data_IF_557006861928
#
_entry.id   IF_557006861928
#
_cell.length_a   1.000
_cell.length_b   1.000
_cell.length_c   1.000
_cell.angle_alpha   90.00
_cell.angle_beta   90.00
_cell.angle_gamma   90.00
#
_symmetry.space_group_name_H-M   'P 1'
#
loop_
_entity.id
_entity.type
_entity.pdbx_description
1 polymer ?
#
# COMPACT_ATOMS: atom_id res chain seq x y z
N UNK A 1 -18.21 -17.42 17.18
CA UNK A 1 -18.24 -17.81 15.32
C UNK A 1 -19.36 -16.85 14.11
N UNK A 2 -20.30 -16.74 13.59
CA UNK A 2 -20.10 -15.48 12.56
C UNK A 2 -19.46 -13.93 12.83
N UNK A 3 -19.25 -13.66 13.56
CA UNK A 3 -18.76 -12.41 14.12
C UNK A 3 -17.30 -12.52 13.64
N UNK A 4 -16.99 -13.89 13.90
CA UNK A 4 -15.15 -13.78 13.30
C UNK A 4 -15.26 -14.33 12.01
N UNK A 5 -15.95 -14.28 11.48
CA UNK A 5 -16.09 -14.66 9.60
C UNK A 5 -16.32 -13.46 9.96
N UNK A 6 -17.25 -12.49 9.96
CA UNK A 6 -17.64 -11.44 8.99
C UNK A 6 -16.29 -10.52 9.38
N UNK A 7 -15.84 -10.33 10.58
CA UNK A 7 -14.69 -9.49 10.54
C UNK A 7 -13.34 -9.79 9.70
N UNK A 8 -12.94 -11.08 9.85
CA UNK A 8 -11.92 -11.62 8.51
C UNK A 8 -12.65 -11.65 7.41
N UNK A 9 -13.36 -11.53 6.55
CA UNK A 9 -14.13 -11.78 5.16
C UNK A 9 -13.77 -9.95 5.30
N UNK A 10 -14.28 -9.17 6.03
CA UNK A 10 -14.31 -7.78 5.78
C UNK A 10 -12.79 -7.28 5.65
N UNK A 11 -12.10 -7.60 6.51
CA UNK A 11 -10.38 -7.06 6.46
C UNK A 11 -9.49 -7.96 5.19
N UNK A 12 -9.92 -8.98 4.88
CA UNK A 12 -9.32 -9.81 3.62
C UNK A 12 -9.96 -8.73 2.36
N UNK A 13 -11.34 -8.45 2.33
CA UNK A 13 -11.67 -7.74 1.15
C UNK A 13 -11.28 -6.27 1.23
N UNK A 14 -10.96 -5.76 2.15
CA UNK A 14 -11.10 -4.47 1.97
C UNK A 14 -9.37 -4.13 2.01
N UNK A 15 -8.44 -4.67 3.05
CA UNK A 15 -7.17 -4.48 3.41
C UNK A 15 -6.21 -5.70 3.16
N UNK A 16 -6.34 -6.83 2.62
CA UNK A 16 -5.67 -7.93 2.50
C UNK A 16 -3.99 -7.45 2.37
N UNK A 17 -3.26 -6.52 2.06
CA UNK A 17 -2.42 -5.99 2.01
C UNK A 17 -1.65 -6.01 3.36
N UNK A 18 -2.65 -5.93 4.29
CA UNK A 18 -2.23 -5.17 5.74
C UNK A 18 -2.11 -6.63 6.30
N UNK A 19 -2.25 -7.64 5.81
CA UNK A 19 -1.50 -8.91 6.21
C UNK A 19 -0.20 -9.55 6.23
N UNK A 20 0.19 -9.55 6.83
CA UNK A 20 1.63 -10.10 6.78
C UNK A 20 2.52 -10.85 5.86
N UNK A 21 2.22 -11.75 5.48
CA UNK A 21 2.34 -12.67 4.77
C UNK A 21 1.23 -13.98 4.16
N UNK A 22 1.08 -13.86 2.76
CA UNK A 22 0.53 -14.65 2.46
C UNK A 22 0.22 -16.54 2.79
N UNK A 23 0.99 -16.59 3.52
CA UNK A 23 0.78 -17.74 4.31
C UNK A 23 -0.69 -17.54 5.06
N UNK A 24 -0.29 -16.30 6.04
CA UNK A 24 -1.39 -15.93 7.22
C UNK A 24 -2.77 -15.64 5.96
N UNK A 25 -2.79 -15.06 4.88
CA UNK A 25 -4.06 -15.13 4.61
C UNK A 25 -4.61 -16.51 4.03
N UNK A 26 -3.52 -17.29 3.86
CA UNK A 26 -3.95 -18.76 3.01
C UNK A 26 -4.68 -19.20 4.16
N UNK A 27 -4.12 -19.00 5.27
CA UNK A 27 -4.60 -19.72 6.39
C UNK A 27 -6.03 -19.15 7.11
N UNK A 28 -6.65 -17.90 6.85
CA UNK A 28 -7.91 -17.58 6.79
C UNK A 28 -8.56 -17.47 5.73
N UNK A 29 -8.17 -17.61 4.88
CA UNK A 29 -9.12 -18.36 3.56
C UNK A 29 -9.50 -19.98 4.02
N UNK A 30 -8.36 -20.63 4.26
CA UNK A 30 -8.74 -22.07 4.67
C UNK A 30 -9.93 -22.01 6.10
N UNK A 31 -9.62 -21.45 7.02
CA UNK A 31 -10.59 -21.31 8.41
C UNK A 31 -11.83 -20.69 7.84
N UNK A 32 -11.84 -19.86 6.45
CA UNK A 32 -13.08 -19.57 6.17
C UNK A 32 -13.57 -20.47 5.66
N UNK A 33 -13.38 -21.25 4.95
CA UNK A 33 -13.62 -22.50 4.13
C UNK A 33 -14.48 -23.40 4.60
N UNK A 34 -13.51 -24.25 5.87
CA UNK A 34 -14.36 -24.67 6.98
C UNK A 34 -16.12 -24.79 7.19
N UNK A 35 -16.87 -25.99 7.06
CA UNK A 35 -18.35 -25.60 6.56
C UNK A 35 -18.45 -25.11 8.59
N UNK A 36 -17.74 -25.80 9.43
CA UNK A 36 -17.90 -25.66 10.96
C UNK A 36 -17.36 -25.03 11.42
N UNK A 37 -17.29 -23.83 11.90
CA UNK A 37 -16.09 -23.40 12.50
C UNK A 37 -16.36 -23.36 13.96
N UNK A 38 -15.35 -24.10 14.82
CA UNK A 38 -15.26 -24.26 16.35
C UNK A 38 -14.28 -23.00 16.78
N UNK A 39 -14.43 -23.16 18.76
CA UNK A 39 -14.17 -21.81 19.01
C UNK A 39 -12.74 -21.26 19.12
N UNK A 40 -11.64 -22.34 18.82
CA UNK A 40 -10.53 -21.75 18.58
C UNK A 40 -10.03 -21.76 17.38
N UNK A 41 -10.75 -22.10 16.67
CA UNK A 41 -10.49 -21.44 15.11
C UNK A 41 -11.20 -19.94 14.78
N UNK A 42 -12.40 -19.90 15.06
CA UNK A 42 -12.58 -18.38 15.66
C UNK A 42 -11.72 -17.59 16.44
N UNK A 43 -11.28 -17.92 17.15
CA UNK A 43 -9.95 -17.37 18.19
C UNK A 43 -8.67 -17.04 17.39
N UNK A 44 -8.65 -17.90 16.58
CA UNK A 44 -7.31 -17.84 15.72
C UNK A 44 -7.87 -16.84 14.39
N UNK A 45 -8.60 -17.05 13.43
CA UNK A 45 -9.17 -15.96 12.74
C UNK A 45 -9.62 -14.40 13.02
N UNK A 46 -10.18 -14.22 14.29
CA UNK A 46 -10.08 -12.99 14.65
C UNK A 46 -9.08 -12.61 14.74
N UNK A 47 -8.15 -13.14 15.59
CA UNK A 47 -6.37 -13.13 15.85
C UNK A 47 -5.65 -12.46 14.35
N UNK A 48 -5.96 -13.13 13.63
CA UNK A 48 -4.90 -12.79 12.45
C UNK A 48 -6.16 -10.91 11.63
N UNK A 49 -6.62 -11.54 11.79
CA UNK A 49 -7.92 -9.85 11.49
C UNK A 49 -7.28 -8.92 12.56
N UNK A 50 -7.05 -8.89 13.89
CA UNK A 50 -6.84 -7.56 14.29
C UNK A 50 -5.33 -7.34 13.99
N UNK A 51 -4.80 -8.61 14.02
CA UNK A 51 -2.96 -8.24 13.90
C UNK A 51 -2.98 -7.36 12.24
N UNK A 52 -3.68 -7.66 11.41
CA UNK A 52 -3.85 -6.50 9.77
C UNK A 52 -4.43 -5.81 10.73
N UNK A 53 -5.54 -5.14 11.32
CA UNK A 53 -5.76 -3.70 11.97
C UNK A 53 -5.11 -3.27 12.33
N UNK A 54 -4.03 -4.40 13.21
CA UNK A 54 -2.78 -3.44 13.92
C UNK A 54 -1.91 -2.91 13.24
N UNK A 55 -1.36 -3.84 11.78
CA UNK A 55 -0.42 -3.32 11.76
C UNK A 55 -0.78 -1.93 10.76
N UNK A 56 -2.13 -1.78 10.27
CA UNK A 56 -1.93 -0.33 9.67
C UNK A 56 -2.15 0.56 10.67
N UNK A 57 -3.09 0.07 11.78
CA UNK A 57 -3.06 1.56 12.78
C UNK A 57 -1.62 2.06 12.87
N UNK A 58 -0.10 1.04 13.06
CA UNK A 58 0.85 1.44 13.20
C UNK A 58 1.78 2.01 12.68
N UNK A 59 1.33 1.42 10.79
CA UNK A 59 1.87 2.52 9.97
C UNK A 59 1.60 3.74 10.07
N UNK A 60 0.37 3.76 10.02
CA UNK A 60 -0.40 4.83 9.95
C UNK A 60 -0.12 6.04 11.50
N UNK A 61 0.44 5.37 12.31
CA UNK A 61 0.97 5.95 13.98
C UNK A 61 2.18 6.67 13.55
N UNK A 62 3.01 5.64 12.96
CA UNK A 62 4.55 6.17 12.40
C UNK A 62 4.78 7.10 11.08
N UNK A 63 3.66 7.04 10.13
CA UNK A 63 3.32 8.50 9.51
C UNK A 63 3.60 9.61 9.92
N UNK A 64 2.96 9.72 11.63
CA UNK A 64 2.65 11.00 11.94
C UNK A 64 3.86 11.90 12.66
N UNK A 65 5.08 10.91 12.06
CA UNK A 65 6.50 11.69 13.00
C UNK A 65 7.04 11.84 11.47
N UNK A 66 7.97 12.87 11.16
CA UNK A 66 8.33 13.34 9.41
C UNK A 66 9.78 12.62 9.59
N UNK A 67 10.26 11.97 8.65
CA UNK A 67 11.29 11.37 8.05
C UNK A 67 12.56 12.89 7.99
N UNK A 68 13.00 12.97 8.87
CA UNK A 68 14.08 14.20 8.82
C UNK A 68 14.96 14.33 7.16
N UNK A 69 14.76 13.32 6.70
CA UNK A 69 15.85 13.43 5.19
C UNK A 69 14.76 13.82 4.12
N UNK A 70 13.88 13.38 4.38
CA UNK A 70 12.82 13.92 3.68
C UNK A 70 12.03 15.39 3.96
N UNK A 71 11.90 16.04 5.27
CA UNK A 71 11.26 17.12 5.51
C UNK A 71 10.52 18.08 4.66
N UNK A 72 11.81 18.63 4.47
CA UNK A 72 11.95 20.12 3.87
C UNK A 72 11.19 19.95 2.47
N UNK A 73 11.33 18.71 1.66
CA UNK A 73 10.57 18.77 0.37
C UNK A 73 9.37 18.54 0.77
N UNK A 74 9.07 17.57 1.86
CA UNK A 74 7.34 17.23 2.02
C UNK A 74 6.86 18.35 2.40
N UNK A 75 6.98 19.69 2.63
CA UNK A 75 6.54 20.99 3.23
C UNK A 75 6.00 21.77 1.91
N UNK A 76 6.28 21.02 0.65
CA UNK A 76 5.84 22.11 -0.46
C UNK A 76 4.75 21.82 -0.94
N UNK A 77 3.25 21.86 -1.05
CA UNK A 77 2.03 21.67 -1.52
C UNK A 77 1.94 20.56 -2.35
N UNK A 78 2.98 20.92 -3.71
CA UNK A 78 2.54 20.51 -4.56
C UNK A 78 3.51 19.24 -4.79
N UNK A 79 4.46 18.96 -4.14
CA UNK A 79 5.24 17.47 -4.15
C UNK A 79 4.63 16.60 -2.86
N UNK A 80 3.66 17.03 -1.71
CA UNK A 80 2.57 16.42 -1.44
C UNK A 80 1.49 15.78 -2.28
N UNK A 81 1.22 16.31 -3.33
CA UNK A 81 -0.20 16.22 -3.78
C UNK A 81 0.57 14.93 -5.25
N UNK A 82 1.78 15.45 -5.68
CA UNK A 82 2.70 14.77 -6.77
C UNK A 82 3.04 13.24 -5.47
N UNK A 83 3.37 13.19 -4.74
CA UNK A 83 3.53 11.57 -3.99
C UNK A 83 2.39 11.33 -3.61
N UNK A 84 0.52 11.74 -3.37
CA UNK A 84 -0.39 11.23 -3.25
C UNK A 84 -0.79 10.34 -5.26
N UNK A 85 -0.33 11.16 -6.32
CA UNK A 85 -0.31 10.31 -7.52
C UNK A 85 0.58 9.31 -7.21
N UNK A 86 1.89 9.49 -6.86
CA UNK A 86 2.80 8.37 -6.72
C UNK A 86 2.60 7.17 -6.25
N UNK A 87 1.83 7.11 -5.00
CA UNK A 87 1.22 6.06 -4.14
C UNK A 87 0.15 5.75 -4.50
N UNK A 88 -0.84 6.25 -5.47
CA UNK A 88 -1.60 5.62 -5.89
C UNK A 88 -1.25 5.26 -7.41
N UNK A 89 -0.76 5.61 -8.10
CA UNK A 89 0.02 4.99 -8.96
C UNK A 89 1.02 3.18 -9.14
N UNK A 90 1.72 3.61 -8.03
CA UNK A 90 2.05 2.18 -7.66
C UNK A 90 1.23 1.38 -6.93
N UNK A 91 0.19 1.62 -5.92
CA UNK A 91 -1.16 1.20 -5.60
C UNK A 91 -2.02 -0.01 -6.93
N UNK A 92 -2.27 1.16 -8.17
CA UNK A 92 -2.99 0.68 -8.78
C UNK A 92 -1.66 -0.32 -9.89
N UNK A 93 -0.68 -0.69 -9.67
CA UNK A 93 0.37 -1.84 -10.12
C UNK A 93 0.50 -2.68 -9.36
N UNK A 94 -0.08 -2.56 -8.10
CA UNK A 94 -0.05 -3.25 -6.65
C UNK A 94 -1.09 -4.72 -6.66
N UNK A 95 -1.73 -4.96 -8.22
CA UNK A 95 -2.93 -6.05 -9.00
C UNK A 95 -2.40 -7.24 -7.64
N UNK A 96 -1.38 -7.66 -7.67
CA UNK A 96 -1.10 -9.12 -6.81
C UNK A 96 -0.77 -8.56 -5.49
N UNK A 97 -0.93 -7.60 -4.96
CA UNK A 97 -0.86 -6.95 -3.39
C UNK A 97 0.45 -7.71 -2.77
N UNK A 98 1.29 -7.32 -4.01
CA UNK A 98 2.71 -7.87 -3.05
C UNK A 98 2.76 -9.56 -3.26
N UNK A 99 1.94 -10.08 -3.62
CA UNK A 99 2.28 -11.71 -3.39
C UNK A 99 3.02 -12.68 -4.23
N UNK A 100 3.37 -11.60 -5.49
CA UNK A 100 4.21 -12.51 -6.28
C UNK A 100 5.32 -11.56 -6.46
N UNK A 101 6.45 -12.16 -6.74
CA UNK A 101 7.41 -11.45 -7.01
C UNK A 101 7.40 -11.34 -8.58
N UNK A 102 7.24 -9.97 -8.87
CA UNK A 102 7.25 -9.51 -10.30
C UNK A 102 7.67 -8.41 -11.07
N UNK A 103 8.31 -7.64 -9.67
CA UNK A 103 9.13 -6.31 -9.98
C UNK A 103 8.43 -4.72 -10.04
N UNK A 104 6.81 -5.07 -9.75
CA UNK A 104 6.15 -4.39 -9.87
C UNK A 104 5.09 -4.07 -8.54
N UNK A 105 4.55 -3.17 -8.60
CA UNK A 105 3.65 -2.69 -7.15
C UNK A 105 4.85 -2.25 -5.99
N UNK A 106 4.34 -3.14 -4.54
CA UNK A 106 4.82 -2.87 -3.42
C UNK A 106 5.63 -3.87 -2.80
N UNK A 107 6.91 -3.71 -2.30
CA UNK A 107 7.66 -4.34 -1.47
C UNK A 107 7.00 -5.14 0.07
N UNK A 108 7.28 -6.29 0.13
CA UNK A 108 6.98 -6.34 1.60
C UNK A 108 7.24 -5.29 2.44
N UNK A 109 8.40 -4.75 2.71
CA UNK A 109 8.56 -3.72 3.26
C UNK A 109 7.69 -2.61 3.65
N UNK A 110 7.37 -1.89 1.79
CA UNK A 110 6.62 -0.83 1.86
C UNK A 110 5.01 -0.85 2.12
N UNK A 111 4.61 -1.99 1.31
CA UNK A 111 3.28 -2.21 1.15
C UNK A 111 1.98 -1.77 2.36
N UNK A 112 2.06 -1.98 3.73
CA UNK A 112 1.78 -1.86 4.70
C UNK A 112 1.66 0.16 4.46
N UNK A 113 2.81 0.44 4.77
CA UNK A 113 2.71 1.73 4.76
C UNK A 113 2.64 2.57 3.24
N UNK A 114 2.95 2.08 2.37
CA UNK A 114 2.20 2.53 0.73
C UNK A 114 0.80 2.65 0.82
N UNK A 115 -0.07 1.56 1.01
CA UNK A 115 -1.29 1.13 1.41
C UNK A 115 -2.39 2.29 2.25
N UNK A 116 -1.55 1.84 3.17
CA UNK A 116 -1.86 3.36 4.29
C UNK A 116 -1.83 4.60 3.74
N UNK A 117 -0.68 5.21 3.48
CA UNK A 117 -0.56 6.59 2.49
C UNK A 117 -1.53 6.67 1.66
N UNK A 118 -1.94 5.85 1.10
CA UNK A 118 -2.82 5.75 -0.48
C UNK A 118 -4.34 6.16 -0.43
N UNK A 119 -4.89 5.68 1.00
CA UNK A 119 -5.71 5.80 1.02
C UNK A 119 -6.35 6.78 1.66
N UNK A 120 -5.43 7.71 2.23
CA UNK A 120 -5.48 9.26 2.85
C UNK A 120 -5.86 9.95 1.88
N UNK A 121 -6.97 10.97 2.00
CA UNK A 121 -7.67 11.38 0.50
C UNK A 121 -6.40 12.75 0.50
N UNK A 122 -5.75 13.58 1.59
CA UNK A 122 -4.59 14.63 1.53
C UNK A 122 -3.36 13.76 2.28
N UNK A 123 -2.24 14.17 1.91
CA UNK A 123 -1.32 14.00 2.81
C UNK A 123 -0.95 14.98 3.79
N UNK A 124 -0.72 15.36 5.15
CA UNK A 124 0.14 16.47 5.72
C UNK A 124 1.61 16.17 5.34
N UNK A 125 2.20 17.29 6.11
CA UNK A 125 4.18 17.06 5.67
C UNK A 125 4.73 16.06 6.03
N UNK A 126 4.41 15.37 7.58
CA UNK A 126 4.69 14.10 8.09
C UNK A 126 4.64 12.83 6.95
N UNK A 127 3.27 12.67 6.77
CA UNK A 127 2.93 11.47 5.77
C UNK A 127 3.72 11.62 4.40
N UNK A 128 3.89 12.75 4.12
CA UNK A 128 4.47 13.13 2.81
C UNK A 128 6.43 12.71 2.56
N UNK A 129 6.45 13.04 3.64
CA UNK A 129 8.21 12.89 3.87
C UNK A 129 7.88 11.29 3.80
N UNK A 130 6.91 10.49 4.19
CA UNK A 130 7.66 8.79 4.62
C UNK A 130 7.04 8.08 3.09
N UNK A 131 5.90 8.96 2.22
CA UNK A 131 5.56 9.04 0.85
C UNK A 131 6.87 9.28 0.40
N UNK A 132 7.59 10.59 -0.10
CA UNK A 132 8.93 10.90 -0.37
C UNK A 132 9.97 9.82 -0.08
N UNK A 133 10.12 9.05 0.98
CA UNK A 133 10.93 8.12 1.14
C UNK A 133 10.73 6.64 0.63
N UNK A 134 9.49 6.32 0.76
CA UNK A 134 8.94 5.24 -0.20
C UNK A 134 9.01 5.26 -1.18
N UNK A 135 8.58 6.06 -2.14
CA UNK A 135 8.42 6.37 -3.30
C UNK A 135 10.28 6.01 -3.98
N UNK A 136 11.25 6.93 -3.43
CA UNK A 136 12.22 6.95 -3.97
C UNK A 136 13.02 5.24 -3.52
N UNK A 137 12.22 4.08 -3.28
CA UNK A 137 12.56 2.66 -3.61
C UNK A 137 12.49 2.36 -4.67
N UNK A 138 10.64 2.77 -5.12
CA UNK A 138 10.52 2.27 -6.00
C UNK A 138 10.28 3.24 -7.34
N UNK A 139 11.18 4.34 -7.16
CA UNK A 139 11.49 5.34 -8.25
C UNK A 139 11.58 5.08 -10.01
N UNK A 140 11.61 3.64 -9.58
CA UNK A 140 12.12 2.64 -11.38
C UNK A 140 10.57 2.63 -11.74
N UNK A 141 9.90 2.64 -11.19
CA UNK A 141 8.32 2.06 -11.50
C UNK A 141 7.30 3.34 -12.11
N UNK A 142 7.94 4.56 -11.05
CA UNK A 142 6.79 5.48 -11.63
C UNK A 142 7.63 6.23 -12.71
N UNK A 143 6.18 6.84 -13.73
CA UNK A 143 6.91 7.00 -15.05
C UNK A 143 7.62 9.05 -14.80
N UNK A 144 8.41 9.40 -15.37
CA UNK A 144 9.47 9.71 -15.26
C UNK A 144 9.01 11.67 -15.23
N UNK A 145 7.55 11.82 -15.95
CA UNK A 145 6.88 12.93 -15.39
C UNK A 145 6.50 12.76 -13.91
N UNK A 146 6.26 11.74 -13.28
CA UNK A 146 5.55 11.66 -12.12
C UNK A 146 7.14 11.71 -10.97
N UNK A 147 7.84 11.26 -11.66
CA UNK A 147 9.17 11.08 -10.38
C UNK A 147 10.10 12.43 -10.60
N UNK A 148 9.82 13.44 -11.92
CA UNK A 148 9.99 14.86 -12.00
C UNK A 148 9.35 15.39 -10.96
N UNK A 149 7.94 15.34 -11.00
CA UNK A 149 7.04 16.14 -10.08
C UNK A 149 7.20 15.67 -8.36
N UNK A 150 7.55 14.41 -8.12
CA UNK A 150 7.53 13.92 -7.07
C UNK A 150 8.84 14.38 -6.52
N UNK A 151 10.09 14.46 -6.68
CA UNK A 151 11.86 14.45 -6.46
C UNK A 151 11.78 15.91 -7.00
N UNK A 152 11.69 16.80 -7.84
CA UNK A 152 12.62 17.49 -8.32
C UNK A 152 11.32 18.51 -8.48
N UNK A 153 10.35 18.66 -8.37
CA UNK A 153 9.08 19.50 -8.12
C UNK A 153 8.54 20.37 -9.55
N UNK A 154 8.38 19.92 -10.17
CA UNK A 154 8.27 19.41 -11.97
C UNK A 154 6.95 19.65 -11.96
N UNK A 155 6.19 20.79 -12.45
CA UNK A 155 4.68 20.94 -12.05
C UNK A 155 4.13 19.79 -12.93
N UNK A 156 3.02 19.24 -12.86
CA UNK A 156 2.36 17.97 -13.30
C UNK A 156 1.62 18.90 -14.84
N UNK A 157 1.33 18.34 -15.92
CA UNK A 157 0.29 19.15 -16.42
C UNK A 157 -0.77 19.29 -16.62
N UNK A 158 -1.52 20.63 -16.32
CA UNK A 158 -3.08 20.13 -16.43
C UNK A 158 -3.79 18.91 -16.83
N UNK A 159 -4.41 18.00 -16.26
CA UNK A 159 -5.11 17.26 -16.67
C UNK A 159 -5.03 17.13 -18.20
N UNK A 160 -4.06 15.55 -18.49
CA UNK A 160 -3.72 14.46 -19.54
C UNK A 160 -2.78 13.58 -18.66
N UNK A 161 -3.11 12.19 -17.83
CA UNK A 161 -2.24 11.46 -17.18
C UNK A 161 -3.25 10.57 -17.72
N UNK A 162 -3.98 10.04 -19.49
CA UNK A 162 -3.98 8.74 -19.26
C UNK A 162 -2.97 7.92 -18.93
N UNK A 163 -2.77 7.18 -17.83
CA UNK A 163 -1.70 6.41 -17.16
C UNK A 163 -1.36 5.34 -18.01
N UNK A 164 -2.02 4.54 -19.10
CA UNK A 164 -1.88 3.64 -19.12
C UNK A 164 -0.72 2.52 -18.19
N UNK A 165 -0.51 1.66 -18.00
CA UNK A 165 0.40 0.83 -17.01
C UNK A 165 0.92 0.33 -18.40
N UNK A 166 2.87 0.78 -18.13
CA UNK A 166 3.60 -0.33 -19.05
C UNK A 166 3.12 -1.48 -19.18
N UNK A 167 2.72 -1.94 -20.58
CA UNK A 167 3.15 -3.35 -20.79
C UNK A 167 4.07 -3.80 -21.29
N UNK A 168 4.79 -4.35 -20.42
CA UNK A 168 6.33 -4.53 -20.61
C UNK A 168 6.53 -6.22 -21.31
N UNK A 169 5.22 -6.12 -23.09
CA UNK A 169 5.94 -7.46 -23.58
C UNK A 169 7.55 -6.80 -23.99
N UNK A 170 8.33 -7.80 -22.86
CA UNK A 170 9.60 -7.70 -23.75
C UNK A 170 9.82 -9.47 -23.86
N UNK A 171 9.55 -10.24 -24.73
CA UNK A 171 9.68 -11.28 -25.82
C UNK A 171 11.06 -10.91 -26.00
N UNK A 172 11.74 -12.14 -25.26
CA UNK A 172 13.71 -12.29 -25.81
C UNK A 172 13.34 -14.16 -26.21
N UNK A 173 13.44 -13.85 -27.64
CA UNK A 173 13.43 -15.31 -28.32
C UNK A 173 14.34 -16.55 -27.64
#
# INVERSE_FOLDING_TARGET
MARARAAATESLRERPWAWATAALIAEAEALLALEVLVEPDAERLLKLAKAADAAAAKALEASAVPVPTEAELARDPAIREACRLGLHYITVLDSDRARVTNDSGWSRSTTVMGHVLDALPELDEAQASHALRILRIHRRQLPDILAGAVFEGLTLPPRRLHMSPISTSGARA
#
